data_IF_628337019059
#
_entry.id   IF_628337019059
#
_cell.length_a   1.000
_cell.length_b   1.000
_cell.length_c   1.000
_cell.angle_alpha   90.00
_cell.angle_beta   90.00
_cell.angle_gamma   90.00
#
_symmetry.space_group_name_H-M   'P 1'
#
loop_
_entity.id
_entity.type
_entity.pdbx_description
1 polymer ?
#
# COMPACT_ATOMS: atom_id res chain seq x y z
N UNK A 1 -35.68 9.02 6.34
CA UNK A 1 -34.39 10.39 7.00
C UNK A 1 -33.50 8.89 8.73
N UNK A 2 -33.65 7.78 8.72
CA UNK A 2 -33.00 6.90 9.45
C UNK A 2 -31.40 6.36 8.08
N UNK A 3 -32.39 6.00 6.95
CA UNK A 3 -31.10 5.83 5.98
C UNK A 3 -30.23 6.33 5.63
N UNK A 4 -30.30 7.56 5.46
CA UNK A 4 -29.30 8.64 5.27
C UNK A 4 -28.07 8.81 6.27
N UNK A 5 -28.60 8.54 7.71
CA UNK A 5 -27.60 8.70 8.87
C UNK A 5 -27.31 7.45 9.06
N UNK A 6 -27.62 6.49 8.58
CA UNK A 6 -27.11 5.11 8.57
C UNK A 6 -25.77 4.83 7.11
N UNK A 7 -26.52 5.57 5.69
CA UNK A 7 -25.29 5.25 5.17
C UNK A 7 -23.90 6.04 5.44
N UNK A 8 -24.65 7.54 6.11
CA UNK A 8 -23.11 8.50 5.67
C UNK A 8 -21.94 7.92 7.39
N UNK A 9 -23.13 7.42 8.30
CA UNK A 9 -22.15 6.50 9.64
C UNK A 9 -21.47 5.54 8.87
N UNK A 10 -22.06 4.76 8.03
CA UNK A 10 -20.97 3.85 7.11
C UNK A 10 -19.58 4.07 6.35
N UNK A 11 -20.09 5.23 5.68
CA UNK A 11 -18.95 6.48 5.30
C UNK A 11 -17.82 7.01 5.96
N UNK A 12 -18.39 7.20 7.01
CA UNK A 12 -17.45 7.94 8.00
C UNK A 12 -16.53 7.07 8.75
N UNK A 13 -17.29 6.03 9.05
CA UNK A 13 -16.91 4.47 9.72
C UNK A 13 -15.71 3.83 8.75
N UNK A 14 -15.06 3.85 7.57
CA UNK A 14 -14.50 3.30 6.57
C UNK A 14 -13.21 3.88 6.27
N UNK A 15 -11.73 3.17 6.52
CA UNK A 15 -11.17 4.06 6.25
C UNK A 15 -11.18 3.94 4.64
N UNK A 16 -10.55 4.98 4.13
CA UNK A 16 -10.40 5.54 2.87
C UNK A 16 -9.35 4.82 1.92
N UNK A 17 -9.13 4.16 0.64
CA UNK A 17 -7.87 3.73 -0.11
C UNK A 17 -6.85 5.20 -0.20
N UNK A 18 -5.82 4.93 0.52
CA UNK A 18 -4.87 6.43 0.93
C UNK A 18 -3.96 6.24 -0.32
N UNK A 19 -3.96 5.22 -1.27
CA UNK A 19 -2.99 5.38 -2.30
C UNK A 19 -1.35 4.53 -1.85
N UNK A 20 -0.37 4.73 -2.79
CA UNK A 20 0.70 3.98 -2.44
C UNK A 20 1.55 5.40 -2.54
N UNK A 21 2.70 5.22 -1.39
CA UNK A 21 3.15 6.43 -1.30
C UNK A 21 5.26 5.41 -1.12
N UNK A 22 5.45 6.44 -2.30
CA UNK A 22 7.06 6.00 -2.29
C UNK A 22 7.84 6.49 -0.89
N UNK A 23 8.29 5.57 -0.55
CA UNK A 23 9.08 5.53 1.18
C UNK A 23 10.31 4.72 1.14
N UNK A 24 11.39 6.23 1.37
CA UNK A 24 12.74 5.96 1.25
C UNK A 24 13.24 5.25 2.66
N UNK A 25 12.74 5.58 3.58
CA UNK A 25 12.87 4.91 4.62
C UNK A 25 12.35 3.46 4.86
N UNK A 26 12.27 2.96 3.81
CA UNK A 26 11.62 1.28 3.70
C UNK A 26 12.76 0.94 2.95
N UNK A 27 13.94 0.50 3.25
CA UNK A 27 14.74 0.06 2.21
C UNK A 27 14.37 -1.47 1.55
N UNK A 28 13.89 -2.54 2.35
CA UNK A 28 14.42 -3.81 1.32
C UNK A 28 12.61 -4.28 1.32
N UNK A 29 11.57 -3.84 1.71
CA UNK A 29 10.00 -4.20 1.89
C UNK A 29 8.81 -3.60 1.66
N UNK A 30 8.09 -3.44 0.87
CA UNK A 30 7.04 -3.01 0.72
C UNK A 30 6.05 -3.65 1.35
N UNK A 31 5.10 -2.74 2.39
CA UNK A 31 4.36 -2.85 3.36
C UNK A 31 2.49 -1.92 3.41
N UNK A 32 2.17 -2.58 3.64
CA UNK A 32 0.62 -2.15 3.90
C UNK A 32 0.26 -2.53 5.12
N UNK A 33 -0.59 -1.38 5.69
CA UNK A 33 -1.70 -1.79 6.82
C UNK A 33 -2.50 -2.93 6.25
N UNK A 34 -3.65 -3.67 7.44
CA UNK A 34 -4.39 -4.62 6.86
C UNK A 34 -6.01 -3.44 6.54
N UNK A 35 -5.90 -2.88 7.19
CA UNK A 35 -7.39 -1.72 6.74
C UNK A 35 -7.00 -1.18 5.66
N UNK A 36 -5.67 -0.40 5.09
CA UNK A 36 -5.34 -0.01 3.90
C UNK A 36 -5.39 -1.31 2.35
N UNK A 37 -5.17 -2.59 3.11
CA UNK A 37 -5.27 -3.53 1.70
C UNK A 37 -6.83 -3.82 1.53
N UNK A 38 -7.22 -3.73 3.52
CA UNK A 38 -8.77 -3.79 2.97
C UNK A 38 -9.44 -2.90 2.05
N UNK A 39 -9.22 -1.63 2.50
CA UNK A 39 -10.07 -0.19 1.54
C UNK A 39 -9.43 -0.45 -0.13
N UNK A 40 -7.92 -1.03 -0.62
CA UNK A 40 -8.25 -0.96 -1.91
C UNK A 40 -8.83 -2.37 -2.62
N UNK A 41 -9.16 -3.66 -1.69
CA UNK A 41 -9.43 -4.94 -2.49
C UNK A 41 -11.55 -4.63 -2.15
N UNK A 42 -11.74 -3.84 -1.94
CA UNK A 42 -13.30 -2.65 -1.91
C UNK A 42 -13.49 -2.25 -3.35
N UNK A 43 -11.92 -1.74 -4.07
CA UNK A 43 -11.97 -0.85 -4.68
C UNK A 43 -11.64 -1.78 -6.56
N UNK A 44 -10.81 -2.70 -5.52
CA UNK A 44 -10.06 -3.50 -7.11
C UNK A 44 -10.41 -5.28 -6.56
N UNK A 45 -11.38 -6.07 -6.80
CA UNK A 45 -11.35 -6.99 -6.41
C UNK A 45 -10.42 -8.16 -6.97
N UNK A 46 -9.55 -7.60 -8.20
CA UNK A 46 -8.84 -8.39 -8.65
C UNK A 46 -7.41 -9.11 -8.00
N UNK A 47 -7.26 -7.94 -6.41
CA UNK A 47 -6.06 -8.19 -6.17
C UNK A 47 -6.23 -9.91 -5.16
N UNK A 48 -5.07 -10.50 -5.08
CA UNK A 48 -4.73 -11.54 -4.52
C UNK A 48 -4.52 -11.12 -3.38
N UNK A 49 -4.24 -12.47 -2.67
CA UNK A 49 -3.78 -12.33 -0.95
C UNK A 49 -2.93 -13.99 -0.64
N UNK A 50 -1.84 -13.90 -0.42
CA UNK A 50 -1.03 -14.97 -0.08
C UNK A 50 -0.86 -15.08 1.21
N UNK A 51 -1.41 -16.17 2.20
CA UNK A 51 -1.43 -16.10 3.69
C UNK A 51 -0.23 -17.35 3.77
N UNK A 52 -0.41 -18.04 2.38
CA UNK A 52 1.28 -18.71 2.85
C UNK A 52 2.78 -18.21 3.05
N UNK A 53 2.66 -16.49 3.18
CA UNK A 53 3.65 -15.76 3.14
C UNK A 53 3.59 -15.21 4.64
N UNK A 54 2.53 -15.57 5.37
CA UNK A 54 2.32 -15.10 6.67
C UNK A 54 3.75 -15.50 7.50
N UNK A 55 4.49 -14.54 8.15
CA UNK A 55 5.87 -14.95 9.04
C UNK A 55 6.55 -14.09 8.47
N UNK A 56 6.94 -14.30 6.72
CA UNK A 56 8.16 -14.37 6.00
C UNK A 56 9.01 -12.86 5.88
N UNK A 57 8.08 -11.87 6.88
CA UNK A 57 8.33 -10.80 6.98
C UNK A 57 8.57 -10.49 8.11
N UNK A 58 9.51 -9.52 8.37
CA UNK A 58 9.16 -9.02 10.30
C UNK A 58 9.76 -7.59 9.92
N UNK A 59 9.20 -6.51 10.12
CA UNK A 59 9.35 -5.13 9.70
C UNK A 59 9.19 -4.53 11.59
N UNK A 60 10.02 -3.45 11.36
CA UNK A 60 10.20 -2.51 12.54
C UNK A 60 10.00 -0.87 12.17
N UNK A 61 8.80 -0.32 12.63
CA UNK A 61 8.93 0.73 12.38
C UNK A 61 9.68 1.61 13.27
N UNK A 62 10.79 2.44 13.12
CA UNK A 62 11.75 3.44 13.79
C UNK A 62 12.23 3.04 15.16
N UNK A 63 11.85 3.04 16.20
CA UNK A 63 12.04 2.70 17.53
C UNK A 63 10.85 1.84 18.11
N UNK A 64 9.75 1.44 17.15
CA UNK A 64 8.25 0.27 17.53
C UNK A 64 8.69 -0.98 17.98
N UNK A 65 8.06 -2.06 18.07
CA UNK A 65 8.01 -3.45 17.97
C UNK A 65 8.11 -3.90 16.61
N UNK A 66 8.96 -4.85 16.44
CA UNK A 66 9.31 -5.89 15.31
C UNK A 66 7.49 -6.24 14.95
N UNK A 67 6.82 -5.95 13.99
CA UNK A 67 5.37 -6.34 13.28
C UNK A 67 5.96 -7.53 12.02
N UNK A 68 5.08 -8.55 13.19
CA UNK A 68 5.11 -10.13 11.35
C UNK A 68 4.35 -9.45 10.48
N UNK A 69 4.67 -10.02 9.45
CA UNK A 69 3.32 -10.00 8.20
C UNK A 69 2.32 -11.05 8.56
N UNK A 70 1.14 -10.57 8.20
CA UNK A 70 0.44 -11.73 8.45
C UNK A 70 -0.08 -12.30 7.02
N UNK A 71 0.09 -11.75 5.49
CA UNK A 71 0.35 -12.35 4.00
C UNK A 71 1.24 -11.39 3.30
N UNK A 72 0.78 -11.59 2.12
CA UNK A 72 1.59 -10.83 0.73
C UNK A 72 0.43 -10.48 -0.39
N UNK A 73 -0.31 -9.16 0.14
CA UNK A 73 -1.06 -8.80 -1.28
C UNK A 73 -0.15 -8.45 -2.57
N UNK A 74 -0.84 -9.23 -3.55
CA UNK A 74 -0.18 -8.98 -4.58
C UNK A 74 -1.32 -7.48 -6.00
N UNK A 75 -0.71 -6.57 -6.10
CA UNK A 75 -1.43 -5.07 -6.66
C UNK A 75 -0.68 -5.10 -7.89
N UNK A 76 -1.09 -5.00 -8.65
CA UNK A 76 -1.06 -4.50 -9.99
C UNK A 76 -1.57 -2.88 -10.47
N UNK A 77 -0.17 -2.49 -10.80
CA UNK A 77 -0.14 -0.67 -11.01
C UNK A 77 -0.13 -0.47 -12.24
N UNK A 78 -0.15 0.41 -13.20
CA UNK A 78 0.52 0.92 -14.62
C UNK A 78 1.96 0.67 -14.45
N UNK A 79 2.36 0.52 -13.29
CA UNK A 79 3.73 -0.03 -13.67
C UNK A 79 4.12 -1.23 -14.13
N UNK A 80 4.15 -2.12 -12.98
CA UNK A 80 3.83 -3.33 -13.03
C UNK A 80 3.12 -4.23 -11.78
N UNK A 81 3.37 -5.04 -11.81
CA UNK A 81 2.35 -5.91 -10.48
C UNK A 81 3.80 -5.66 -9.26
N UNK A 82 3.32 -5.53 -7.74
CA UNK A 82 4.04 -4.88 -6.90
C UNK A 82 3.49 -6.06 -5.24
N UNK A 83 4.27 -6.80 -5.08
CA UNK A 83 4.29 -7.86 -3.49
C UNK A 83 4.08 -6.40 -2.15
N UNK A 84 3.13 -6.63 -1.86
CA UNK A 84 3.17 -5.77 -0.55
C UNK A 84 2.94 -6.67 0.56
N UNK A 85 4.21 -6.46 1.59
CA UNK A 85 3.54 -7.41 3.01
C UNK A 85 2.25 -6.41 3.77
N UNK A 86 1.37 -7.82 4.01
CA UNK A 86 0.55 -6.94 5.17
C UNK A 86 0.51 -7.10 6.76
N UNK A 87 0.34 -6.13 7.08
CA UNK A 87 0.84 -5.80 8.64
C UNK A 87 -0.39 -5.69 9.34
N UNK A 88 -0.63 -6.09 10.66
CA UNK A 88 -1.24 -5.42 11.70
C UNK A 88 -0.80 -4.26 12.41
N UNK A 89 -0.73 -3.27 11.04
CA UNK A 89 -0.31 -1.62 11.87
C UNK A 89 -1.55 -0.66 10.92
N UNK A 90 -1.53 0.56 11.04
CA UNK A 90 -2.30 1.72 10.96
C UNK A 90 -1.23 2.65 9.48
N UNK A 91 -0.81 1.63 8.67
CA UNK A 91 0.26 2.27 7.52
C UNK A 91 -0.33 2.19 6.25
N UNK A 92 -0.27 3.08 5.30
CA UNK A 92 -0.42 3.09 4.10
C UNK A 92 0.33 1.84 3.06
N UNK A 93 0.22 2.22 1.95
CA UNK A 93 0.48 1.23 0.81
C UNK A 93 1.94 1.54 1.09
N UNK A 94 3.35 1.62 1.56
CA UNK A 94 4.74 2.24 1.47
C UNK A 94 5.12 1.26 0.64
N UNK A 95 5.68 1.88 -0.52
CA UNK A 95 6.89 1.36 -1.55
C UNK A 95 7.97 1.61 -1.00
N UNK A 96 8.94 -0.06 -1.29
CA UNK A 96 10.38 0.66 -0.67
C UNK A 96 11.34 0.97 -1.98
N UNK A 97 12.61 0.97 -1.31
CA UNK A 97 13.46 0.93 -2.31
C UNK A 97 14.04 0.28 -3.19
N UNK A 98 13.84 -1.12 -2.53
CA UNK A 98 14.42 -2.25 -3.44
C UNK A 98 13.13 -2.30 -4.45
N UNK A 99 11.91 -2.02 -4.17
CA UNK A 99 11.12 -2.46 -5.22
C UNK A 99 11.16 -0.91 -6.20
N UNK A 100 11.47 0.11 -5.66
CA UNK A 100 11.42 1.19 -6.99
C UNK A 100 13.09 1.03 -7.49
N UNK A 101 14.33 0.38 -7.11
CA UNK A 101 15.08 0.10 -7.86
C UNK A 101 14.81 -1.05 -9.02
N UNK A 102 14.28 -2.51 -8.06
CA UNK A 102 13.66 -3.39 -8.96
C UNK A 102 12.65 -2.77 -10.40
N UNK A 103 11.91 -2.26 -10.19
CA UNK A 103 10.70 -1.50 -11.30
C UNK A 103 11.44 -0.50 -12.18
N UNK A 104 13.00 -0.03 -11.56
CA UNK A 104 13.50 0.96 -12.55
C UNK A 104 12.76 2.08 -12.74
N UNK A 105 11.72 2.58 -11.57
CA UNK A 105 11.34 4.01 -11.56
C UNK A 105 12.20 5.28 -10.16
N UNK A 106 11.59 6.13 -10.25
CA UNK A 106 12.11 7.14 -9.48
C UNK A 106 10.74 7.89 -9.14
N UNK A 107 10.93 8.23 -8.03
CA UNK A 107 9.28 9.30 -7.25
C UNK A 107 10.04 10.84 -8.07
N UNK A 108 9.35 11.51 -8.60
CA UNK A 108 9.99 13.13 -8.98
C UNK A 108 8.69 13.66 -7.85
N UNK A 109 9.42 14.45 -6.87
CA UNK A 109 8.92 15.08 -6.28
C UNK A 109 8.28 16.57 -6.33
N UNK A 110 9.09 17.03 -7.59
CA UNK A 110 8.36 18.19 -8.20
C UNK A 110 7.06 18.07 -9.17
N UNK A 111 6.42 17.40 -9.34
CA UNK A 111 5.49 17.09 -10.77
C UNK A 111 5.09 15.85 -9.80
N UNK A 112 5.34 15.23 -8.77
CA UNK A 112 4.38 14.25 -7.42
C UNK A 112 4.21 13.04 -8.58
N UNK A 113 5.03 12.59 -9.27
CA UNK A 113 4.82 12.11 -10.25
C UNK A 113 5.91 10.34 -10.65
N UNK A 114 5.38 9.26 -10.25
CA UNK A 114 5.94 8.13 -10.41
C UNK A 114 7.25 7.97 -12.04
N UNK A 115 8.01 7.77 -11.97
CA UNK A 115 9.24 7.83 -13.54
C UNK A 115 9.36 7.01 -13.93
N UNK A 116 9.23 6.02 -15.00
CA UNK A 116 9.59 5.14 -15.79
C UNK A 116 10.20 5.16 -17.28
N UNK A 117 11.28 5.71 -17.40
CA UNK A 117 11.53 5.88 -18.83
C UNK A 117 10.59 7.16 -19.16
N UNK A 118 9.80 6.99 -20.45
CA UNK A 118 8.75 7.98 -20.56
C UNK A 118 7.51 7.88 -19.80
N UNK A 119 7.10 6.58 -19.29
CA UNK A 119 6.12 6.55 -18.40
C UNK A 119 5.99 7.22 -17.23
N UNK A 120 4.84 8.06 -16.95
CA UNK A 120 4.60 9.32 -15.94
C UNK A 120 2.98 9.00 -15.40
N UNK A 121 3.66 8.07 -14.08
CA UNK A 121 1.97 7.79 -13.37
C UNK A 121 1.91 8.71 -11.86
N UNK A 122 0.78 9.41 -12.22
CA UNK A 122 0.87 10.33 -10.44
C UNK A 122 0.65 9.54 -9.32
N UNK A 123 1.09 10.33 -8.79
CA UNK A 123 1.42 9.89 -7.24
C UNK A 123 -0.15 10.35 -6.28
N UNK A 124 -1.26 10.05 -6.48
CA UNK A 124 -2.14 10.75 -5.86
C UNK A 124 -2.23 10.41 -4.20
N UNK A 125 -2.32 11.09 -3.38
CA UNK A 125 -2.74 10.64 -1.82
C UNK A 125 -4.34 11.32 -1.76
N UNK A 126 -4.89 10.26 -1.20
CA UNK A 126 -6.28 10.68 -1.13
C UNK A 126 -6.71 10.55 0.74
#
# INVERSE_FOLDING_TARGET
MLLYRHITAYRLLRVPYGGILPNTGAANVSTVGREQYLALTREDLTITIDISMAGKASIKFGKGSVTASISTAQVSTEIRKINFKVLKAPTLFLLCLANIDRLNVYFNNTTDKLVQGEHRTPVIRK
#
